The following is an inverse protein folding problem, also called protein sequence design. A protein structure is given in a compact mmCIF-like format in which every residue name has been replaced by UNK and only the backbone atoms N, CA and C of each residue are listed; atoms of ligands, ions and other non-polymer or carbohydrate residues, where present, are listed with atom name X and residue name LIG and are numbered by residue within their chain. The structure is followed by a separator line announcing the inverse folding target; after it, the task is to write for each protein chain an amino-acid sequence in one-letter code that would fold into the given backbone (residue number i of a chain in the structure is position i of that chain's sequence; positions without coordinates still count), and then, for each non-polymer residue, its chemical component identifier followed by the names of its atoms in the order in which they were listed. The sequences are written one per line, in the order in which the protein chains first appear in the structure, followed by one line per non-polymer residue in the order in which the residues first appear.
data_IF_776404638269
#
_entry.id   IF_776404638269
#
_cell.length_a   1.000
_cell.length_b   1.000
_cell.length_c   1.000
_cell.angle_alpha   90.00
_cell.angle_beta   90.00
_cell.angle_gamma   90.00
#
_symmetry.space_group_name_H-M   'P 1'
#
loop_
_entity.id
_entity.type
_entity.pdbx_description
1 polymer ?
#
# COMPACT_ATOMS: atom_id res chain seq x y z
N UNK A 1 7.70 5.33 -20.54
CA UNK A 1 7.76 6.36 -19.95
C UNK A 1 9.39 6.81 -19.98
N UNK A 2 10.17 7.72 -19.94
CA UNK A 2 11.16 8.12 -19.72
C UNK A 2 11.45 8.51 -18.17
N UNK A 3 12.39 8.05 -17.85
CA UNK A 3 12.66 8.64 -16.48
C UNK A 3 12.69 10.50 -16.51
N UNK A 4 13.46 11.37 -17.24
CA UNK A 4 13.12 12.70 -17.18
C UNK A 4 10.88 12.93 -17.34
N UNK A 5 10.25 12.28 -17.68
CA UNK A 5 9.07 12.63 -17.99
C UNK A 5 8.28 12.17 -16.29
N UNK A 6 9.07 10.98 -16.51
CA UNK A 6 7.96 10.41 -15.06
C UNK A 6 7.96 11.30 -13.60
N UNK A 7 9.56 11.97 -13.80
CA UNK A 7 9.92 13.31 -12.61
C UNK A 7 9.06 14.60 -12.89
N UNK A 8 9.04 15.04 -13.77
CA UNK A 8 8.35 16.00 -13.96
C UNK A 8 6.94 15.66 -14.19
N UNK A 9 6.14 14.93 -14.42
CA UNK A 9 4.64 14.55 -13.70
C UNK A 9 4.62 14.41 -12.50
N UNK A 10 5.34 13.96 -11.54
CA UNK A 10 5.43 13.24 -10.76
C UNK A 10 5.44 15.51 -9.71
N UNK A 11 6.52 15.78 -10.10
CA UNK A 11 6.66 17.11 -9.38
C UNK A 11 5.42 18.30 -10.06
N UNK A 12 4.72 18.25 -11.23
CA UNK A 12 3.86 18.74 -11.60
C UNK A 12 2.19 18.03 -10.28
N UNK A 13 2.13 17.08 -10.03
CA UNK A 13 1.12 16.54 -9.58
C UNK A 13 0.98 17.17 -7.96
N UNK A 14 2.63 17.05 -7.34
CA UNK A 14 3.38 17.62 -6.21
C UNK A 14 2.99 16.20 -5.55
N UNK A 15 3.75 15.57 -6.11
CA UNK A 15 3.66 13.62 -5.40
C UNK A 15 5.22 13.30 -5.58
N UNK A 16 5.56 12.61 -4.62
CA UNK A 16 7.08 11.93 -5.06
C UNK A 16 6.91 10.72 -5.97
N UNK A 17 7.96 10.36 -6.68
CA UNK A 17 8.03 9.74 -8.15
C UNK A 17 7.65 7.92 -8.09
N UNK A 18 8.25 7.99 -6.48
CA UNK A 18 7.45 6.66 -5.99
C UNK A 18 6.57 6.38 -5.68
N UNK A 19 5.13 7.25 -5.19
CA UNK A 19 4.31 7.43 -5.20
C UNK A 19 3.21 7.66 -6.39
N UNK A 20 3.60 8.00 -7.69
CA UNK A 20 2.93 7.97 -9.19
C UNK A 20 3.53 6.99 -9.53
N UNK A 21 4.34 5.99 -9.10
CA UNK A 21 4.98 4.72 -9.73
C UNK A 21 4.15 3.49 -9.25
N UNK A 22 3.69 3.70 -7.93
CA UNK A 22 3.40 2.23 -7.34
C UNK A 22 2.81 1.29 -7.75
N UNK A 23 2.32 1.57 -8.44
CA UNK A 23 0.93 0.72 -9.01
C UNK A 23 1.39 0.21 -10.09
N UNK A 24 2.22 0.53 -10.79
CA UNK A 24 3.18 0.05 -11.92
C UNK A 24 4.64 -0.76 -11.41
N UNK A 25 5.21 -0.81 -10.29
CA UNK A 25 6.04 -1.08 -9.67
C UNK A 25 6.33 -2.40 -9.02
N UNK A 26 6.91 -3.02 -9.27
CA UNK A 26 6.64 -4.44 -8.23
C UNK A 26 7.02 -4.26 -6.54
N UNK A 27 8.15 -2.84 -6.22
CA UNK A 27 9.30 -2.91 -5.19
C UNK A 27 7.82 -1.82 -4.30
N UNK A 28 6.77 -1.74 -4.23
CA UNK A 28 6.09 -0.42 -3.80
C UNK A 28 5.75 -0.58 -2.33
N UNK A 29 5.40 -1.82 -1.64
CA UNK A 29 5.23 -1.41 -0.51
C UNK A 29 5.42 -0.70 0.20
N UNK A 30 6.96 0.05 0.74
CA UNK A 30 6.77 1.42 1.08
C UNK A 30 5.69 2.78 1.39
N UNK A 31 5.56 2.38 -0.16
CA UNK A 31 4.02 3.54 -0.76
C UNK A 31 3.12 2.84 0.31
N UNK A 32 2.95 1.80 -0.17
CA UNK A 32 1.18 1.66 0.36
C UNK A 32 1.55 1.35 2.01
N UNK A 33 2.74 0.86 2.22
CA UNK A 33 2.65 1.07 4.07
C UNK A 33 2.52 2.59 4.08
N UNK A 34 2.54 3.40 3.86
CA UNK A 34 2.44 4.98 4.22
C UNK A 34 1.57 5.52 4.22
N UNK A 35 0.43 5.28 3.01
CA UNK A 35 -0.43 5.01 2.66
C UNK A 35 -1.40 4.65 4.17
N UNK A 36 -1.37 3.21 4.17
CA UNK A 36 -1.87 2.79 5.63
C UNK A 36 -1.66 4.01 6.97
N UNK A 37 -0.87 4.42 7.20
CA UNK A 37 -0.43 5.06 8.08
C UNK A 37 -1.38 6.19 7.82
N UNK A 38 -1.03 7.26 7.38
CA UNK A 38 -1.62 8.18 6.71
C UNK A 38 -3.30 8.61 7.30
N UNK A 39 -3.96 7.09 6.77
CA UNK A 39 -5.22 6.81 6.58
C UNK A 39 -5.71 6.22 8.24
N UNK A 40 -4.75 5.98 9.47
CA UNK A 40 -4.75 5.50 10.37
C UNK A 40 -4.26 6.98 11.38
N UNK A 41 -3.85 8.11 10.89
CA UNK A 41 -3.56 9.61 11.62
C UNK A 41 -4.41 9.98 12.47
N UNK A 42 -6.10 9.90 12.07
CA UNK A 42 -6.57 10.82 12.53
C UNK A 42 -7.91 9.63 13.67
N UNK A 43 -7.50 8.60 13.28
CA UNK A 43 -8.77 7.58 13.98
C UNK A 43 -8.26 7.89 15.43
N UNK A 44 -9.37 6.98 16.35
CA UNK A 44 -9.41 6.99 17.58
C UNK A 44 -8.88 5.11 18.14
N UNK A 45 -8.40 5.32 19.13
CA UNK A 45 -8.34 3.96 20.12
C UNK A 45 -9.55 2.71 19.46
N UNK A 46 -10.62 3.04 19.26
CA UNK A 46 -11.51 2.09 19.10
C UNK A 46 -11.38 1.30 17.75
N UNK A 47 -11.18 2.86 16.58
CA UNK A 47 -11.33 2.73 15.53
C UNK A 47 -9.84 2.10 15.15
N UNK A 48 -9.18 2.45 15.63
CA UNK A 48 -7.52 1.58 15.58
C UNK A 48 -7.74 -0.09 15.80
N UNK A 49 -8.65 0.06 16.87
CA UNK A 49 -8.47 -1.62 17.51
C UNK A 49 -9.14 -2.41 16.26
N UNK A 50 -10.31 -1.70 15.49
CA UNK A 50 -11.70 -2.16 14.93
C UNK A 50 -10.52 -2.93 13.23
N UNK A 51 -9.75 -2.04 12.94
CA UNK A 51 -9.35 -1.86 11.51
C UNK A 51 -8.18 -2.63 11.66
N UNK A 52 -7.16 -2.68 12.87
CA UNK A 52 -6.59 -3.74 13.20
C UNK A 52 -6.46 -5.04 13.01
N UNK A 53 -7.88 -6.18 13.56
CA UNK A 53 -8.83 -6.65 13.90
C UNK A 53 -8.86 -7.76 12.34
N UNK A 54 -9.33 -6.60 11.78
CA UNK A 54 -9.75 -6.32 10.30
C UNK A 54 -8.37 -7.04 9.09
N UNK A 55 -7.46 -6.12 9.80
CA UNK A 55 -6.07 -6.38 8.89
C UNK A 55 -5.63 -7.80 9.45
N UNK A 56 -5.48 -8.03 10.26
CA UNK A 56 -4.97 -9.36 10.86
C UNK A 56 -5.83 -10.84 10.53
N UNK A 57 -7.51 -10.62 9.87
CA UNK A 57 -7.95 -11.70 9.59
C UNK A 57 -7.76 -11.81 7.60
N UNK A 58 -7.90 -10.34 7.51
CA UNK A 58 -7.75 -10.04 5.73
C UNK A 58 -6.10 -10.72 5.70
N UNK A 59 -5.24 -10.35 6.45
CA UNK A 59 -3.92 -10.93 6.32
C UNK A 59 -4.26 -12.50 6.19
N UNK A 60 -4.21 -12.73 7.29
CA UNK A 60 -4.16 -14.53 7.45
C UNK A 60 -5.13 -15.42 6.37
N UNK A 61 -6.25 -15.00 5.74
CA UNK A 61 -7.10 -15.23 5.05
C UNK A 61 -5.94 -15.03 3.57
N UNK A 62 -5.65 -14.04 3.19
CA UNK A 62 -4.37 -14.23 1.68
C UNK A 62 -3.51 -15.38 1.87
N UNK A 63 -2.60 -15.00 2.84
CA UNK A 63 -1.68 -15.94 3.03
C UNK A 63 -1.75 -17.67 3.41
N UNK A 64 -3.30 -17.44 3.56
CA UNK A 64 -3.82 -19.39 3.86
C UNK A 64 -4.04 -19.52 2.11
N UNK A 65 -4.45 -18.94 1.36
CA UNK A 65 -5.17 -18.97 0.00
C UNK A 65 -3.72 -18.98 -0.73
N UNK A 66 -2.74 -17.96 -0.73
CA UNK A 66 -1.65 -18.13 -1.27
C UNK A 66 -0.88 -19.53 -0.98
N UNK A 67 -0.71 -19.94 0.11
CA UNK A 67 -0.10 -21.41 0.53
C UNK A 67 -0.92 -22.47 -0.38
N UNK A 68 -2.66 -22.52 -0.24
CA UNK A 68 -3.19 -23.35 -1.24
C UNK A 68 -2.82 -23.62 -2.57
N UNK A 69 -2.89 -22.71 -3.22
CA UNK A 69 -2.37 -22.20 -4.70
C UNK A 69 -0.90 -22.44 -5.00
N UNK A 70 -0.38 -22.71 -3.91
CA UNK A 70 1.30 -23.08 -4.13
C UNK A 70 1.65 -24.68 -3.98
N UNK A 71 0.25 -25.51 -3.87
CA UNK A 71 0.29 -26.85 -3.85
C UNK A 71 -0.69 -27.59 -4.48
N UNK A 72 -1.40 -26.70 -5.78
CA UNK A 72 -1.79 -26.80 -7.48
C UNK A 72 -0.74 -26.95 -8.28
#
# INVERSE_FOLDING_TARGET
MSLPMAVALANVLSVSVDEFLCDSVIHSKEVFSHEVQMLLEDCDDYEIRILTDLFKAAKDTIRRDMKLKQQE
#
